data_IF_976883824769
#
_entry.id   IF_976883824769
#
_cell.length_a   1.000
_cell.length_b   1.000
_cell.length_c   1.000
_cell.angle_alpha   90.00
_cell.angle_beta   90.00
_cell.angle_gamma   90.00
#
_symmetry.space_group_name_H-M   'P 1'
#
loop_
_entity.id
_entity.type
_entity.pdbx_description
1 polymer ?
#
# COMPACT_ATOMS: atom_id res chain seq x y z
N UNK A 1 -7.15 -9.15 13.54
CA UNK A 1 -8.44 -8.33 13.27
C UNK A 1 -8.62 -7.09 12.45
N UNK A 2 -7.90 -6.76 12.09
CA UNK A 2 -7.74 -5.92 10.90
C UNK A 2 -8.45 -5.61 10.14
N UNK A 3 -8.86 -7.19 8.95
CA UNK A 3 -9.51 -7.29 8.29
C UNK A 3 -10.66 -7.16 8.12
N UNK A 4 -11.52 -7.63 9.28
CA UNK A 4 -13.03 -7.66 9.65
C UNK A 4 -13.45 -6.10 9.23
N UNK A 5 -13.08 -4.69 9.83
CA UNK A 5 -13.41 -3.31 9.37
C UNK A 5 -12.89 -2.68 8.25
N UNK A 6 -12.35 -3.49 7.66
CA UNK A 6 -11.98 -3.38 5.89
C UNK A 6 -13.04 -3.40 5.27
N UNK A 7 -13.15 -5.17 5.61
CA UNK A 7 -14.54 -5.42 5.05
C UNK A 7 -16.14 -4.91 4.96
N UNK A 8 -16.42 -4.43 6.00
CA UNK A 8 -17.67 -3.78 6.36
C UNK A 8 -17.90 -1.87 5.92
N UNK A 9 -16.39 -1.56 6.03
CA UNK A 9 -16.75 -0.86 4.75
C UNK A 9 -16.52 -0.55 3.20
N UNK A 10 -15.94 -1.53 2.78
CA UNK A 10 -16.17 -2.21 1.14
C UNK A 10 -17.45 -2.72 1.27
N UNK A 11 -18.25 -3.31 2.10
CA UNK A 11 -19.72 -3.86 1.81
C UNK A 11 -20.76 -2.98 2.39
N UNK A 12 -20.35 -1.63 3.09
CA UNK A 12 -21.31 -0.58 2.85
C UNK A 12 -21.40 0.46 1.48
N UNK A 13 -20.19 0.35 0.87
CA UNK A 13 -20.36 0.98 -0.15
C UNK A 13 -20.61 0.22 -1.32
N UNK A 14 -20.54 -1.13 -1.34
CA UNK A 14 -21.35 -2.34 -2.37
C UNK A 14 -22.82 -1.87 -2.27
N UNK A 15 -23.41 -1.99 -0.96
CA UNK A 15 -24.51 -1.97 -0.47
C UNK A 15 -25.79 -0.70 -0.55
N UNK A 16 -24.15 0.60 -0.52
CA UNK A 16 -25.31 1.94 -1.14
C UNK A 16 -25.02 1.97 -2.93
N UNK A 17 -24.69 0.91 -3.53
CA UNK A 17 -24.88 1.02 -4.77
C UNK A 17 -23.75 1.44 -5.66
N UNK A 18 -22.24 1.58 -4.66
CA UNK A 18 -21.14 2.34 -5.14
C UNK A 18 -20.29 0.77 -5.88
N UNK A 19 -18.93 1.37 -6.86
CA UNK A 19 -18.92 0.48 -7.59
C UNK A 19 -17.41 0.16 -6.92
N UNK A 20 -17.24 -1.44 -6.99
CA UNK A 20 -16.01 -2.04 -6.58
C UNK A 20 -14.47 -1.57 -6.00
N UNK A 21 -14.46 -0.61 -7.51
CA UNK A 21 -13.35 0.09 -7.32
C UNK A 21 -13.13 1.66 -6.44
N UNK A 22 -14.53 1.84 -6.20
CA UNK A 22 -14.80 2.97 -5.04
C UNK A 22 -14.63 2.26 -3.46
N UNK A 23 -15.03 1.12 -3.51
CA UNK A 23 -14.87 0.16 -2.29
C UNK A 23 -13.41 0.08 -1.85
N UNK A 24 -12.59 -0.32 -2.41
CA UNK A 24 -11.26 -0.80 -2.69
C UNK A 24 -9.96 0.05 -2.31
N UNK A 25 -10.67 1.58 -2.77
CA UNK A 25 -9.60 2.39 -3.06
C UNK A 25 -9.93 3.10 -0.95
N UNK A 26 -11.26 2.79 -0.59
CA UNK A 26 -10.84 3.31 1.19
C UNK A 26 -9.77 2.98 1.61
N UNK A 27 -9.00 3.79 2.16
CA UNK A 27 -7.71 2.56 3.05
C UNK A 27 -9.00 2.60 4.16
N UNK A 28 -9.12 1.12 4.23
CA UNK A 28 -9.16 0.56 5.39
C UNK A 28 -9.84 1.42 6.45
N UNK A 29 -11.01 1.76 7.05
CA UNK A 29 -11.28 3.14 7.40
C UNK A 29 -12.15 2.63 9.08
N UNK A 30 -11.41 1.84 9.75
CA UNK A 30 -11.60 1.42 10.83
C UNK A 30 -10.78 0.53 12.08
N UNK A 31 -10.30 1.06 13.22
CA UNK A 31 -10.36 0.74 14.66
C UNK A 31 -9.99 1.97 15.49
N UNK A 32 -10.89 2.34 16.42
CA UNK A 32 -10.66 2.60 17.49
C UNK A 32 -9.19 2.27 18.46
N UNK A 33 -8.20 0.96 18.02
CA UNK A 33 -7.31 0.71 18.99
C UNK A 33 -5.82 0.82 18.13
N UNK A 34 -5.05 1.33 18.42
CA UNK A 34 -3.86 1.97 18.08
C UNK A 34 -4.06 3.10 17.61
N UNK A 35 -3.97 4.43 17.93
CA UNK A 35 -3.11 5.54 17.83
C UNK A 35 -2.09 5.26 16.98
N UNK A 36 -0.91 4.54 17.22
CA UNK A 36 0.47 4.50 16.23
C UNK A 36 0.24 3.44 14.73
N UNK A 37 -1.06 2.97 13.96
CA UNK A 37 -1.42 2.41 13.02
C UNK A 37 -2.08 2.89 11.83
N UNK A 38 -1.88 4.53 12.45
CA UNK A 38 -3.09 5.30 11.17
C UNK A 38 -2.46 4.99 9.75
N UNK A 39 -3.44 4.79 8.75
CA UNK A 39 -3.54 3.89 8.00
C UNK A 39 -3.05 5.21 6.56
N UNK A 40 -1.23 5.39 6.55
CA UNK A 40 -0.44 6.29 5.73
C UNK A 40 1.07 6.28 6.22
N UNK A 41 1.28 5.85 7.72
CA UNK A 41 2.61 5.80 7.93
C UNK A 41 3.63 5.08 6.97
N UNK A 42 4.76 4.75 7.50
CA UNK A 42 5.88 4.22 6.69
C UNK A 42 6.72 3.81 7.90
N UNK A 43 7.43 2.47 7.82
CA UNK A 43 8.89 1.90 8.00
C UNK A 43 10.12 2.97 8.40
N UNK A 44 10.79 2.87 9.19
CA UNK A 44 12.70 3.48 8.29
C UNK A 44 12.54 2.90 7.45
N UNK A 45 13.74 3.13 6.90
CA UNK A 45 14.71 2.91 5.60
C UNK A 45 16.39 2.37 6.40
N UNK A 46 17.31 1.50 5.73
CA UNK A 46 18.91 1.50 5.99
C UNK A 46 19.49 2.93 6.84
N UNK A 47 19.00 3.79 6.05
CA UNK A 47 19.74 5.25 6.38
C UNK A 47 18.58 5.91 7.26
N UNK A 48 17.37 5.17 8.16
CA UNK A 48 16.55 5.30 9.00
C UNK A 48 16.13 6.40 8.97
N UNK A 49 15.67 6.83 7.27
CA UNK A 49 14.24 7.85 6.89
C UNK A 49 13.23 7.16 6.12
N UNK A 50 12.05 8.09 6.29
CA UNK A 50 10.63 7.61 6.28
C UNK A 50 10.81 6.89 5.26
N UNK A 51 10.36 5.78 5.24
CA UNK A 51 10.67 4.08 4.13
C UNK A 51 9.40 4.27 2.91
N UNK A 52 9.81 3.69 1.78
CA UNK A 52 8.89 4.41 0.51
C UNK A 52 7.88 3.52 0.47
N UNK A 53 6.48 4.13 0.03
CA UNK A 53 5.51 3.63 0.31
C UNK A 53 5.25 2.95 -1.43
N UNK A 54 4.12 2.17 -1.21
CA UNK A 54 4.01 1.52 -2.72
C UNK A 54 2.22 1.16 -2.16
N UNK A 55 1.54 1.32 -3.71
CA UNK A 55 -0.02 0.80 -4.00
C UNK A 55 0.01 -0.02 -5.39
N UNK A 56 -1.00 -0.47 -5.16
CA UNK A 56 -1.83 -0.87 -6.38
C UNK A 56 -2.95 -1.11 -6.35
N UNK A 57 -3.78 -0.57 -7.26
CA UNK A 57 -5.48 -0.72 -7.83
C UNK A 57 -5.68 -1.06 -9.08
N UNK A 58 -6.65 -2.21 -9.51
CA UNK A 58 -7.12 -2.49 -10.70
C UNK A 58 -8.44 -3.00 -10.74
N UNK A 59 -9.37 -2.24 -11.86
CA UNK A 59 -10.37 -2.57 -12.20
C UNK A 59 -10.30 -3.84 -13.14
N UNK A 60 -11.23 -4.42 -12.49
CA UNK A 60 -11.53 -5.96 -12.52
C UNK A 60 -12.39 -6.00 -14.32
N UNK A 61 -13.11 -4.82 -14.42
CA UNK A 61 -14.04 -4.68 -15.60
C UNK A 61 -13.33 -4.18 -16.73
N UNK A 62 -12.43 -3.45 -16.65
CA UNK A 62 -11.69 -2.60 -18.11
C UNK A 62 -10.06 -3.24 -17.85
N UNK A 63 -9.77 -4.16 -16.96
CA UNK A 63 -8.36 -4.35 -16.86
C UNK A 63 -7.09 -2.98 -16.59
N UNK A 64 -8.31 -1.77 -16.16
CA UNK A 64 -7.07 -0.58 -16.11
C UNK A 64 -6.88 -0.78 -14.44
N UNK A 65 -5.32 0.08 -14.52
CA UNK A 65 -4.74 -0.83 -13.64
C UNK A 65 -4.20 0.99 -12.74
N UNK A 66 -3.42 0.86 -11.93
CA UNK A 66 -3.06 1.71 -11.31
C UNK A 66 -1.91 1.63 -9.80
N UNK A 67 -0.37 1.82 -10.37
CA UNK A 67 0.50 1.54 -9.73
C UNK A 67 1.34 2.95 -8.73
N UNK A 68 1.58 2.46 -7.81
CA UNK A 68 2.87 3.70 -6.83
C UNK A 68 4.09 2.52 -6.53
N UNK A 69 5.55 2.43 -6.87
CA UNK A 69 6.64 1.92 -5.95
C UNK A 69 7.59 3.20 -5.65
N UNK A 70 8.12 2.42 -4.91
CA UNK A 70 9.08 3.13 -4.33
C UNK A 70 8.94 4.74 -3.59
N UNK A 71 7.42 4.99 -3.41
CA UNK A 71 7.50 6.69 -3.45
C UNK A 71 7.70 7.38 -2.24
N UNK A 72 8.77 8.16 -2.21
CA UNK A 72 9.12 8.60 -1.18
C UNK A 72 8.51 10.42 -1.04
N UNK A 73 7.64 10.13 -1.92
CA UNK A 73 6.94 11.77 -2.30
C UNK A 73 5.85 12.53 -1.32
N UNK A 74 6.18 11.58 0.26
CA UNK A 74 5.45 12.22 1.55
C UNK A 74 4.03 12.22 0.88
N UNK A 75 2.93 11.14 0.15
CA UNK A 75 1.76 11.10 -0.12
C UNK A 75 1.25 10.28 1.33
N UNK A 76 0.15 10.60 1.90
CA UNK A 76 -0.24 9.65 2.97
C UNK A 76 -0.78 7.98 2.38
N UNK A 77 -1.67 8.69 1.61
CA UNK A 77 -2.16 7.66 1.01
C UNK A 77 -2.09 7.26 -0.44
N UNK A 78 -1.18 6.26 -0.61
CA UNK A 78 -0.24 6.20 -2.24
C UNK A 78 -1.53 5.51 -2.92
N UNK A 79 -2.55 4.79 -2.65
CA UNK A 79 -4.18 3.79 -3.21
C UNK A 79 -4.39 5.32 -3.63
N UNK A 80 -4.66 6.10 -3.00
CA UNK A 80 -5.61 7.66 -3.59
C UNK A 80 -4.68 7.85 -4.72
N UNK A 81 -3.24 7.97 -5.20
CA UNK A 81 -2.35 8.44 -6.21
C UNK A 81 -2.66 7.36 -7.20
N UNK A 82 -2.20 6.09 -6.84
CA UNK A 82 -2.39 4.92 -8.32
C UNK A 82 -3.93 5.08 -8.24
N UNK A 83 -5.33 5.17 -7.55
CA UNK A 83 -6.11 5.45 -8.22
C UNK A 83 -6.25 6.59 -9.35
N UNK A 84 -5.81 7.94 -9.15
CA UNK A 84 -5.72 8.98 -10.16
C UNK A 84 -4.65 9.12 -11.11
N UNK A 85 -3.44 8.13 -10.89
CA UNK A 85 -2.80 7.59 -12.11
C UNK A 85 -3.83 6.86 -12.78
N UNK A 86 -4.25 5.80 -12.46
CA UNK A 86 -5.30 4.99 -13.42
C UNK A 86 -6.37 5.79 -14.21
N UNK A 87 -6.87 7.02 -13.87
CA UNK A 87 -7.73 7.61 -14.43
C UNK A 87 -7.33 8.93 -15.31
N UNK A 88 -6.23 9.28 -15.09
CA UNK A 88 -5.61 10.42 -15.50
C UNK A 88 -4.55 10.37 -17.00
N UNK A 89 -3.69 9.20 -16.48
CA UNK A 89 -2.78 8.90 -17.35
C UNK A 89 -3.39 7.71 -18.62
N UNK A 90 -3.23 7.91 -19.61
CA UNK A 90 -3.49 7.40 -21.17
C UNK A 90 -2.22 5.77 -20.89
N UNK A 91 -1.06 5.98 -20.11
CA UNK A 91 0.31 5.40 -20.37
C UNK A 91 -0.09 5.16 -18.99
N UNK A 92 -0.77 3.81 -18.28
CA UNK A 92 -0.36 3.11 -17.19
C UNK A 92 1.01 2.46 -16.79
N UNK A 93 1.27 1.89 -15.39
CA UNK A 93 1.55 3.14 -14.46
C UNK A 93 3.42 3.12 -14.27
N UNK A 94 3.82 4.15 -13.49
CA UNK A 94 5.31 4.49 -13.14
C UNK A 94 5.59 3.83 -11.90
N UNK A 95 5.96 3.06 -12.10
CA UNK A 95 7.38 2.53 -11.00
C UNK A 95 9.02 2.90 -10.74
N UNK A 96 8.81 4.43 -11.35
CA UNK A 96 9.70 5.31 -11.08
C UNK A 96 9.29 6.21 -9.80
N UNK A 97 9.63 6.24 -8.70
CA UNK A 97 9.69 6.80 -7.56
C UNK A 97 10.13 8.49 -7.55
N UNK A 98 10.57 9.17 -9.06
CA UNK A 98 10.74 10.39 -8.99
C UNK A 98 9.20 10.82 -10.05
N UNK A 99 8.85 9.58 -11.05
CA UNK A 99 7.66 9.89 -11.87
C UNK A 99 6.62 10.17 -10.93
N UNK A 100 6.21 9.22 -10.18
CA UNK A 100 5.19 9.09 -9.01
C UNK A 100 5.30 10.46 -8.19
N UNK A 101 6.33 11.21 -8.02
CA UNK A 101 6.94 12.83 -7.26
C UNK A 101 6.02 13.32 -7.87
N UNK A 102 6.83 13.52 -9.20
CA UNK A 102 6.32 14.43 -10.44
C UNK A 102 4.34 14.67 -10.68
N UNK A 103 3.98 13.38 -10.79
CA UNK A 103 2.76 13.05 -11.34
C UNK A 103 1.98 13.85 -10.06
N UNK A 104 1.85 13.05 -8.63
CA UNK A 104 1.75 14.00 -7.63
C UNK A 104 1.58 15.08 -7.50
N UNK A 105 2.48 15.73 -7.90
CA UNK A 105 3.16 17.26 -7.98
C UNK A 105 2.12 18.16 -9.10
N UNK A 106 1.92 17.31 -10.16
CA UNK A 106 1.01 17.79 -11.49
C UNK A 106 -0.49 17.88 -10.74
N UNK A 107 -0.70 16.94 -9.83
CA UNK A 107 -2.85 17.21 -10.04
C UNK A 107 -2.57 17.73 -8.43
N UNK A 108 -1.74 18.19 -7.85
CA UNK A 108 -1.77 18.87 -6.71
C UNK A 108 -2.29 17.84 -5.39
N UNK A 109 -1.68 16.69 -5.15
CA UNK A 109 -1.70 15.95 -3.94
C UNK A 109 -1.19 16.73 -2.73
N UNK A 110 -2.24 16.67 -1.62
CA UNK A 110 -1.62 17.05 -0.54
C UNK A 110 -0.27 16.13 0.00
N UNK A 111 0.59 16.90 0.79
CA UNK A 111 1.67 15.90 1.14
C UNK A 111 1.87 16.70 2.68
N UNK A 112 1.96 15.14 3.30
CA UNK A 112 2.31 15.31 4.53
C UNK A 112 3.89 15.59 4.75
N UNK A 113 4.15 15.81 6.58
CA UNK A 113 5.62 16.02 6.90
C UNK A 113 5.88 14.35 6.96
N UNK A 114 7.24 14.34 7.30
CA UNK A 114 8.09 12.98 7.30
C UNK A 114 8.09 12.16 8.74
N UNK A 115 7.46 13.11 9.65
CA UNK A 115 6.93 12.76 11.22
C UNK A 115 5.91 11.84 11.59
N UNK A 116 5.01 12.37 10.56
CA UNK A 116 3.38 12.18 10.09
C UNK A 116 3.84 10.98 9.67
N UNK A 117 4.24 10.55 8.71
CA UNK A 117 4.31 9.24 8.46
C UNK A 117 5.27 8.53 8.94
N UNK A 118 5.85 8.10 9.96
CA UNK A 118 6.82 7.49 10.76
C UNK A 118 5.51 7.16 11.87
N UNK A 119 5.49 5.55 11.90
CA UNK A 119 5.01 5.07 13.21
C UNK A 119 5.35 5.11 14.42
N UNK A 120 4.73 5.45 15.29
CA UNK A 120 5.19 5.76 17.12
C UNK A 120 6.07 4.55 17.10
N UNK A 121 5.94 3.35 16.72
CA UNK A 121 6.45 2.39 17.03
C UNK A 121 8.15 2.03 16.92
N UNK A 122 7.96 2.66 15.31
CA UNK A 122 9.12 2.40 14.83
C UNK A 122 10.19 3.86 15.72
N UNK A 123 9.90 4.72 15.51
CA UNK A 123 10.15 5.98 16.45
C UNK A 123 10.92 5.24 17.72
N UNK A 124 10.31 4.66 18.59
CA UNK A 124 10.83 4.20 19.91
C UNK A 124 11.67 2.77 19.58
N UNK A 125 11.63 2.03 18.66
CA UNK A 125 13.13 0.99 18.42
C UNK A 125 13.98 1.91 18.06
N UNK A 126 13.74 3.13 17.27
CA UNK A 126 14.77 3.68 16.04
C UNK A 126 15.83 4.17 17.43
N UNK A 127 15.27 4.81 18.55
CA UNK A 127 15.80 5.60 19.48
C UNK A 127 16.46 3.92 20.96
N UNK A 128 16.09 3.16 20.52
CA UNK A 128 16.66 1.98 21.43
C UNK A 128 17.90 1.53 20.28
N UNK A 129 18.06 1.25 19.11
CA UNK A 129 18.79 0.73 18.78
C UNK A 129 20.01 1.65 18.48
N UNK A 130 19.49 3.36 18.50
CA UNK A 130 20.64 4.72 18.51
C UNK A 130 21.36 4.43 19.41
N UNK A 131 21.17 4.12 20.91
CA UNK A 131 21.09 3.78 22.14
C UNK A 131 22.04 2.88 22.71
N UNK A 132 21.94 1.64 21.93
CA UNK A 132 21.93 0.64 22.10
C UNK A 132 23.21 -0.41 21.11
N UNK A 133 23.77 0.35 20.28
CA UNK A 133 24.75 -0.26 19.30
C UNK A 133 24.44 -1.20 18.38
N UNK A 134 23.71 -1.87 18.89
CA UNK A 134 23.38 -3.57 18.70
C UNK A 134 22.02 -3.16 17.29
N UNK A 135 22.64 -3.88 16.23
CA UNK A 135 22.01 -4.14 14.79
C UNK A 135 22.71 -5.53 14.02
N UNK A 136 21.84 -6.32 14.16
CA UNK A 136 21.67 -7.54 13.35
C UNK A 136 20.73 -8.11 12.56
N UNK A 137 21.65 -7.81 11.06
CA UNK A 137 20.56 -7.73 9.98
C UNK A 137 18.98 -9.05 10.12
N UNK A 138 19.90 -9.82 10.63
CA UNK A 138 19.16 -11.75 11.07
C UNK A 138 17.43 -11.63 11.05
N UNK A 139 17.47 -10.09 11.89
CA UNK A 139 16.18 -9.70 12.80
C UNK A 139 15.05 -9.47 11.89
N UNK A 140 15.54 -9.10 10.51
CA UNK A 140 14.72 -8.92 9.31
C UNK A 140 13.57 -9.77 8.84
N UNK A 141 14.26 -10.97 8.62
CA UNK A 141 13.24 -12.51 8.69
C UNK A 141 12.52 -12.92 9.26
N UNK A 142 12.81 -12.67 10.83
CA UNK A 142 11.94 -13.55 11.86
C UNK A 142 10.45 -12.92 11.60
N UNK A 143 9.37 -14.14 11.82
CA UNK A 143 8.24 -13.98 11.12
C UNK A 143 7.37 -12.79 11.93
N UNK A 144 8.38 -12.06 12.62
CA UNK A 144 7.02 -11.13 13.50
C UNK A 144 7.64 -9.53 12.76
N UNK A 145 8.62 -9.40 11.81
CA UNK A 145 9.32 -8.31 11.29
C UNK A 145 8.89 -8.07 9.69
N UNK A 146 7.63 -8.80 9.19
CA UNK A 146 7.18 -8.21 7.92
C UNK A 146 6.48 -7.50 8.30
N UNK A 147 6.69 -6.41 7.08
CA UNK A 147 5.75 -5.40 7.00
C UNK A 147 4.45 -5.27 6.65
N UNK A 148 3.49 -4.35 7.52
CA UNK A 148 2.02 -4.57 6.90
C UNK A 148 1.82 -4.03 5.92
N UNK A 149 2.16 -5.18 5.01
CA UNK A 149 1.02 -4.88 3.80
C UNK A 149 -0.82 -5.10 3.36
N UNK A 150 -1.90 -4.13 3.43
CA UNK A 150 -3.04 -4.40 3.68
C UNK A 150 -3.79 -4.15 2.06
N UNK A 151 -4.71 -5.17 2.10
CA UNK A 151 -5.44 -5.42 0.97
C UNK A 151 -6.69 -5.38 0.83
N UNK A 152 -7.57 -5.00 -0.09
CA UNK A 152 -8.77 -5.27 -0.03
C UNK A 152 -9.73 -6.02 -1.41
N UNK A 153 -10.60 -6.79 -1.51
CA UNK A 153 -10.86 -7.14 -2.99
C UNK A 153 -12.60 -6.87 -2.89
N UNK A 154 -13.11 -6.71 -3.89
CA UNK A 154 -14.70 -5.99 -3.87
C UNK A 154 -15.31 -6.71 -4.84
N UNK A 155 -16.84 -6.77 -4.51
CA UNK A 155 -17.93 -7.26 -6.04
C UNK A 155 -18.66 -6.31 -5.59
N UNK A 156 -18.72 -6.20 -6.59
CA UNK A 156 -20.28 -5.01 -6.54
C UNK A 156 -21.35 -4.98 -7.24
N UNK A 157 -22.92 -4.46 -7.20
CA UNK A 157 -24.02 -5.36 -7.18
C UNK A 157 -24.07 -4.96 -9.02
N UNK A 158 -23.27 -4.72 -9.76
CA UNK A 158 -23.00 -4.95 -11.21
C UNK A 158 -21.99 -5.76 -11.49
N UNK A 159 -21.67 -6.68 -10.48
CA UNK A 159 -20.67 -7.78 -11.35
C UNK A 159 -19.60 -7.44 -12.07
N UNK A 160 -19.23 -6.14 -11.18
CA UNK A 160 -17.64 -5.76 -11.11
C UNK A 160 -16.79 -5.68 -9.77
N UNK A 161 -15.69 -6.39 -10.52
CA UNK A 161 -14.68 -6.80 -9.64
C UNK A 161 -13.37 -5.91 -9.46
N UNK A 162 -12.73 -5.30 -7.96
CA UNK A 162 -12.03 -4.35 -8.23
C UNK A 162 -10.84 -5.16 -6.56
N UNK A 163 -9.66 -4.80 -6.55
CA UNK A 163 -8.71 -4.83 -6.01
C UNK A 163 -8.06 -3.37 -5.74
N UNK A 164 -7.83 -3.21 -4.12
CA UNK A 164 -7.03 -2.79 -3.84
C UNK A 164 -6.11 -2.56 -2.62
N UNK A 165 -4.71 -2.50 -2.76
CA UNK A 165 -3.93 -2.68 -2.24
C UNK A 165 -2.63 -1.67 -1.65
N UNK A 166 -2.17 -1.37 -0.40
CA UNK A 166 -1.35 -0.89 0.02
C UNK A 166 -0.28 -1.45 0.54
N UNK A 167 0.90 -0.92 1.00
CA UNK A 167 2.08 -1.34 1.37
C UNK A 167 3.02 -0.39 2.46
N UNK A 168 3.55 -0.93 3.65
CA UNK A 168 4.40 0.51 4.07
C UNK A 168 5.71 -0.38 3.86
N UNK A 169 5.93 -1.50 2.90
CA UNK A 169 7.18 -2.27 2.44
C UNK A 169 7.76 -2.88 3.50
N UNK A 170 8.77 -3.65 3.64
CA UNK A 170 9.57 -4.38 4.85
C UNK A 170 10.58 -3.42 5.37
N UNK A 171 10.54 -3.68 6.81
CA UNK A 171 12.15 -2.92 7.92
C UNK A 171 12.52 -2.90 7.28
N UNK A 172 13.66 -1.62 7.47
CA UNK A 172 15.11 -1.50 7.52
C UNK A 172 15.34 -1.95 5.41
N UNK A 173 14.67 -1.73 4.78
CA UNK A 173 14.68 -2.36 3.50
C UNK A 173 15.94 -0.61 2.73
N UNK A 174 16.59 -1.36 1.34
CA UNK A 174 17.33 -0.44 1.11
C UNK A 174 16.15 0.78 0.26
N UNK A 175 16.82 1.50 0.53
CA UNK A 175 16.36 2.95 -0.56
C UNK A 175 15.99 2.56 -1.73
N UNK A 176 14.68 2.56 -2.48
CA UNK A 176 14.20 1.96 -3.58
C UNK A 176 13.98 0.61 -3.69
N UNK A 177 13.88 -0.05 -2.79
CA UNK A 177 13.62 -1.30 -3.06
C UNK A 177 11.88 -1.58 -3.40
N UNK A 178 11.46 -2.48 -4.36
CA UNK A 178 9.83 -2.30 -4.65
C UNK A 178 9.67 -3.87 -4.03
N UNK A 179 8.93 -3.76 -3.55
CA UNK A 179 8.03 -5.58 -3.29
C UNK A 179 6.95 -5.71 -4.69
N UNK A 180 6.21 -6.91 -4.03
CA UNK A 180 5.08 -7.10 -4.65
C UNK A 180 3.83 -6.54 -5.11
N UNK A 181 4.05 -5.40 -3.70
CA UNK A 181 2.99 -4.40 -3.25
C UNK A 181 2.28 -4.03 -4.57
N UNK A 182 3.09 -3.32 -5.55
CA UNK A 182 2.61 -2.38 -6.28
C UNK A 182 2.85 -3.08 -7.81
N UNK A 183 2.80 -4.66 -8.13
CA UNK A 183 2.93 -5.64 -9.03
C UNK A 183 1.96 -6.15 -9.30
N UNK A 184 1.07 -6.13 -10.33
CA UNK A 184 0.15 -6.29 -11.15
C UNK A 184 0.28 -7.90 -11.18
N UNK A 185 -0.75 -9.11 -10.94
CA UNK A 185 -0.48 -10.49 -10.29
C UNK A 185 0.62 -11.05 -9.15
N UNK A 186 1.53 -10.69 -8.45
CA UNK A 186 2.22 -10.74 -7.59
C UNK A 186 0.97 -10.02 -5.94
N UNK A 187 1.14 -8.83 -6.10
CA UNK A 187 0.49 -7.98 -4.98
C UNK A 187 -1.04 -8.16 -5.32
N UNK A 188 -1.56 -7.72 -6.27
CA UNK A 188 -3.10 -8.38 -6.68
C UNK A 188 -3.84 -8.36 -8.13
N UNK A 189 -4.34 -8.85 -8.48
CA UNK A 189 -5.08 -8.77 -9.90
C UNK A 189 -6.58 -8.84 -9.37
N UNK A 190 -7.21 -8.44 -10.50
CA UNK A 190 -8.84 -8.34 -10.60
C UNK A 190 -9.11 -8.81 -12.16
N UNK A 191 -10.17 -9.08 -12.44
CA UNK A 191 -10.76 -9.84 -13.59
C UNK A 191 -12.31 -10.00 -13.46
N UNK A 192 -12.83 -9.67 -14.37
CA UNK A 192 -14.83 -9.98 -14.41
C UNK A 192 -14.79 -11.45 -15.26
N UNK A 193 -13.68 -12.01 -15.81
CA UNK A 193 -14.16 -13.05 -16.13
C UNK A 193 -13.70 -14.30 -15.04
N UNK A 194 -12.97 -14.10 -13.88
CA UNK A 194 -12.46 -15.02 -13.15
C UNK A 194 -12.40 -14.54 -11.60
N UNK A 195 -12.31 -13.49 -11.62
CA UNK A 195 -12.39 -12.82 -9.63
C UNK A 195 -11.10 -11.74 -9.86
N UNK A 196 -11.19 -11.78 -7.96
CA UNK A 196 -9.59 -10.90 -7.84
C UNK A 196 -9.43 -11.10 -6.27
N UNK A 197 -7.82 -10.74 -5.95
CA UNK A 197 -7.44 -11.13 -5.32
C UNK A 197 -6.12 -10.15 -4.83
N UNK A 198 -6.14 -9.99 -3.45
CA UNK A 198 -4.58 -9.50 -3.35
C UNK A 198 -4.35 -10.26 -2.29
N UNK A 199 -2.43 -10.28 -2.15
CA UNK A 199 -1.86 -10.91 -1.33
C UNK A 199 -1.18 -10.36 0.18
N UNK A 200 -0.61 -10.73 1.01
CA UNK A 200 0.52 -10.40 1.45
C UNK A 200 1.12 -11.14 2.15
N UNK A 201 2.56 -10.65 3.03
CA UNK A 201 3.49 -11.42 3.52
C UNK A 201 5.15 -11.18 2.80
N UNK A 202 5.53 -12.19 2.72
CA UNK A 202 6.64 -12.13 2.29
C UNK A 202 7.41 -11.72 0.24
N UNK A 203 7.32 -10.62 -0.16
CA UNK A 203 7.10 -9.85 -1.20
C UNK A 203 8.06 -10.57 -2.02
N UNK A 204 9.13 -10.96 -1.78
CA UNK A 204 10.51 -11.51 -2.52
C UNK A 204 9.65 -13.17 -2.67
N UNK A 205 9.03 -13.49 -2.01
CA UNK A 205 8.23 -15.16 -2.52
C UNK A 205 7.45 -15.23 -2.95
N UNK A 206 6.11 -14.11 -2.90
CA UNK A 206 5.91 -13.58 -3.78
C UNK A 206 5.42 -13.06 -4.85
N UNK A 207 7.15 -12.66 -5.35
CA UNK A 207 6.81 -12.81 -6.80
C UNK A 207 8.02 -13.76 -7.61
N UNK A 208 8.06 -14.69 -6.91
CA UNK A 208 9.00 -15.77 -7.46
C UNK A 208 8.44 -17.00 -7.37
N UNK A 209 7.10 -16.80 -7.48
CA UNK A 209 6.41 -18.14 -7.80
C UNK A 209 6.12 -18.53 -9.42
N UNK A 210 6.60 -20.26 -8.88
CA UNK A 210 6.78 -20.57 -10.17
C UNK A 210 5.56 -21.96 -10.20
#
# INVERSE_FOLDING_TARGET
MQGKLAGLAAAHCCAAGGRALDAVKRPCASSKIARSRRRGGRLLDQRRQVGDGCALIVDGRTLALGCVAASRNRVRYPIGLARRMMERTELTPSWSPKGASKFADAIGVPRCTAEELIVDDEQVRHQYIRELGQYQPSDLLSSGSLGDTVGAVALDSFGGFGVGQHGRNTRNQMPGRVGDGPLVGSGGYADNLSGAVSSTGHGRSLMKVR
#
